data_IF_183020027446
#
_entry.id   IF_183020027446
#
_cell.length_a   1.000
_cell.length_b   1.000
_cell.length_c   1.000
_cell.angle_alpha   90.00
_cell.angle_beta   90.00
_cell.angle_gamma   90.00
#
_symmetry.space_group_name_H-M   'P 1'
#
loop_
_entity.id
_entity.type
_entity.pdbx_description
1 polymer ?
#
# COMPACT_ATOMS: atom_id res chain seq x y z
N UNK A 1 14.91 -10.45 16.31
CA UNK A 1 15.84 -9.81 14.93
C UNK A 1 14.96 -10.14 13.59
N UNK A 2 14.46 -9.02 13.18
CA UNK A 2 13.80 -9.48 11.93
C UNK A 2 14.69 -9.42 10.67
N UNK A 3 14.90 -10.01 10.38
CA UNK A 3 15.92 -10.44 8.97
C UNK A 3 14.60 -10.09 7.62
N UNK A 4 14.80 -9.44 6.59
CA UNK A 4 13.48 -8.97 5.75
C UNK A 4 13.88 -7.94 5.01
N UNK A 5 15.02 -7.13 5.11
CA UNK A 5 14.74 -5.65 4.51
C UNK A 5 15.32 -6.25 2.79
N UNK A 6 13.96 -5.80 2.37
CA UNK A 6 14.02 -5.86 0.69
C UNK A 6 15.34 -4.80 0.53
N UNK A 7 16.32 -5.50 0.37
CA UNK A 7 17.27 -4.54 -0.48
C UNK A 7 17.14 -4.65 -1.95
N UNK A 8 16.13 -4.25 -3.08
CA UNK A 8 16.11 -4.20 -4.40
C UNK A 8 16.85 -2.57 -4.82
N UNK A 9 18.22 -3.32 -5.93
CA UNK A 9 19.30 -2.33 -6.60
C UNK A 9 18.25 -1.49 -7.45
N UNK A 10 17.60 -0.65 -7.11
CA UNK A 10 17.25 0.69 -7.86
C UNK A 10 17.14 1.73 -6.81
N UNK A 11 17.91 1.85 -6.15
CA UNK A 11 17.31 3.31 -4.88
C UNK A 11 17.31 4.60 -5.97
N UNK A 12 16.29 4.55 -6.44
CA UNK A 12 15.51 5.86 -7.36
C UNK A 12 14.43 5.91 -6.82
N UNK A 13 14.57 6.29 -5.83
CA UNK A 13 13.50 6.53 -5.40
C UNK A 13 11.93 5.81 -5.12
N UNK A 14 11.55 5.02 -4.45
CA UNK A 14 10.00 4.65 -4.53
C UNK A 14 9.45 6.02 -4.30
N UNK A 15 8.67 6.11 -4.92
CA UNK A 15 7.91 7.56 -5.09
C UNK A 15 6.58 7.09 -5.09
N UNK A 16 5.95 6.26 -3.92
CA UNK A 16 4.75 5.41 -4.05
C UNK A 16 4.66 3.61 -4.02
N UNK A 17 3.35 3.53 -3.46
CA UNK A 17 3.53 2.09 -3.67
C UNK A 17 1.77 1.98 -4.83
N UNK A 18 1.31 0.39 -4.71
CA UNK A 18 -0.33 0.33 -5.66
C UNK A 18 -0.41 -0.84 -4.38
N UNK A 19 -1.64 -0.70 -3.99
CA UNK A 19 -2.29 -1.63 -2.62
C UNK A 19 -2.60 -2.60 -3.47
N UNK A 20 -2.61 -4.02 -3.71
CA UNK A 20 -3.35 -4.72 -4.94
C UNK A 20 -4.17 -5.96 -4.21
N UNK A 21 -4.05 -5.72 -2.17
CA UNK A 21 -4.83 -7.03 -1.70
C UNK A 21 -4.76 -6.38 -0.83
N UNK A 22 -5.81 -5.95 0.48
CA UNK A 22 -5.54 -5.83 1.96
C UNK A 22 -6.80 -6.99 2.69
N UNK A 23 -6.16 -7.37 4.42
CA UNK A 23 -6.80 -7.97 4.49
C UNK A 23 -7.64 -7.05 5.53
N UNK A 24 -8.61 -7.32 5.67
CA UNK A 24 -10.07 -6.34 6.30
C UNK A 24 -11.05 -6.90 7.18
N UNK A 25 -10.71 -8.34 7.71
CA UNK A 25 -11.57 -9.30 8.22
C UNK A 25 -11.40 -9.12 9.73
N UNK A 26 -10.43 -8.45 10.28
CA UNK A 26 -10.41 -8.47 11.64
C UNK A 26 -9.99 -6.16 11.89
N UNK A 27 -10.42 -5.67 11.14
CA UNK A 27 -10.20 -4.46 11.00
C UNK A 27 -10.52 -3.53 9.76
N UNK A 28 -10.37 -2.46 9.51
CA UNK A 28 -10.24 -1.82 8.62
C UNK A 28 -8.85 -1.34 8.18
N UNK A 29 -8.25 -1.23 6.94
CA UNK A 29 -7.09 -0.12 7.31
C UNK A 29 -7.28 1.44 6.30
N UNK A 30 -6.61 2.03 6.33
CA UNK A 30 -6.92 3.53 6.33
C UNK A 30 -6.03 4.24 5.74
N UNK A 31 -6.44 4.77 5.12
CA UNK A 31 -5.24 6.33 4.22
C UNK A 31 -5.63 7.22 4.45
N UNK A 32 -4.73 7.97 4.40
CA UNK A 32 -4.91 9.95 4.36
C UNK A 32 -3.91 10.23 3.18
N UNK A 33 -4.00 11.63 2.93
CA UNK A 33 -3.42 12.15 1.69
C UNK A 33 -3.33 13.34 2.27
N UNK A 34 -3.84 14.12 3.34
CA UNK A 34 -3.71 15.44 3.93
C UNK A 34 -2.82 15.67 5.02
N UNK A 35 -2.22 14.46 5.28
CA UNK A 35 -1.34 14.40 6.90
C UNK A 35 -1.82 13.67 8.13
N UNK A 36 -2.90 13.39 7.21
CA UNK A 36 -4.04 12.66 8.66
C UNK A 36 -4.97 13.38 9.25
N UNK A 37 -5.54 14.52 8.68
CA UNK A 37 -6.66 15.60 8.89
C UNK A 37 -7.90 14.76 8.95
N UNK A 38 -7.92 14.04 7.42
CA UNK A 38 -9.24 12.86 6.77
C UNK A 38 -7.99 11.86 7.16
N UNK A 39 -9.28 10.77 7.43
CA UNK A 39 -8.73 9.73 6.85
C UNK A 39 -10.28 8.72 6.16
N UNK A 40 -9.34 7.47 5.37
CA UNK A 40 -10.28 6.98 4.66
C UNK A 40 -10.12 5.22 4.44
N UNK A 41 -11.43 4.83 4.32
CA UNK A 41 -11.82 3.29 4.44
C UNK A 41 -11.18 2.93 2.90
N UNK A 42 -9.78 1.89 2.70
CA UNK A 42 -9.38 1.42 1.49
C UNK A 42 -10.46 -0.09 1.70
N UNK A 43 -11.39 0.69 0.06
CA UNK A 43 -12.04 -0.58 -0.47
C UNK A 43 -11.67 -1.98 -0.44
N UNK A 44 -12.15 -2.58 -1.88
CA UNK A 44 -11.87 -3.80 -2.31
C UNK A 44 -10.84 -3.22 -3.36
N UNK A 45 -9.77 -3.76 -3.11
CA UNK A 45 -7.93 -4.13 -3.61
C UNK A 45 -8.19 -5.04 -4.44
N UNK A 46 -7.43 -4.88 -6.04
CA UNK A 46 -7.20 -5.89 -6.54
C UNK A 46 -6.18 -5.22 -7.49
N UNK A 47 -5.19 -6.22 -7.87
CA UNK A 47 -4.15 -5.78 -9.27
C UNK A 47 -4.85 -5.25 -9.97
N UNK A 48 -6.16 -5.18 -10.74
CA UNK A 48 -7.26 -4.11 -11.47
C UNK A 48 -7.95 -3.16 -10.96
N UNK A 49 -7.69 -2.87 -9.70
CA UNK A 49 -8.40 -2.40 -9.12
C UNK A 49 -7.38 -1.76 -7.80
N UNK A 50 -6.11 -1.37 -8.12
CA UNK A 50 -4.98 -0.87 -6.64
C UNK A 50 -5.29 0.05 -6.34
N UNK A 51 -5.29 0.41 -4.78
CA UNK A 51 -5.23 1.83 -4.50
C UNK A 51 -3.70 2.40 -4.59
N UNK A 52 -3.51 3.41 -5.40
CA UNK A 52 -2.62 4.29 -5.31
C UNK A 52 -1.80 5.33 -4.25
N UNK A 53 -0.50 5.11 -3.62
CA UNK A 53 -0.43 6.11 -2.35
C UNK A 53 1.20 6.84 -2.35
N UNK A 54 1.19 7.80 -2.79
CA UNK A 54 2.79 7.97 -3.20
C UNK A 54 3.45 8.31 -1.65
N UNK A 55 4.93 7.91 -2.01
CA UNK A 55 5.79 8.13 -0.47
C UNK A 55 6.32 9.71 -0.03
N UNK A 56 4.86 10.75 0.37
CA UNK A 56 5.18 11.90 0.83
C UNK A 56 4.82 11.74 2.01
N UNK A 57 5.02 13.12 2.74
CA UNK A 57 5.01 13.51 3.89
C UNK A 57 3.31 13.47 4.52
N UNK A 58 2.65 13.53 3.43
CA UNK A 58 1.09 13.83 3.62
C UNK A 58 0.13 12.41 3.49
N UNK A 59 1.30 11.42 3.25
CA UNK A 59 0.47 10.18 2.82
C UNK A 59 0.59 9.23 3.61
N UNK A 60 -0.30 8.57 5.03
CA UNK A 60 0.46 7.59 5.66
C UNK A 60 -1.37 6.17 5.64
N UNK A 61 -0.61 5.42 5.98
CA UNK A 61 -1.56 4.31 5.97
C UNK A 61 -1.78 3.74 7.84
N UNK A 62 -3.37 3.52 7.96
CA UNK A 62 -3.44 3.10 9.60
C UNK A 62 -4.20 1.72 9.48
N UNK A 63 -3.95 0.71 10.64
CA UNK A 63 -5.02 -0.21 11.03
C UNK A 63 -5.99 -0.28 12.00
N UNK A 64 -7.41 -0.16 11.45
CA UNK A 64 -8.13 0.05 12.95
C UNK A 64 -8.75 -1.13 13.19
N UNK A 65 -8.20 -1.88 14.45
CA UNK A 65 -8.53 -3.38 14.84
C UNK A 65 -9.78 -3.43 15.06
N UNK A 66 -10.61 -4.41 14.65
CA UNK A 66 -11.97 -4.33 15.20
C UNK A 66 -12.28 -4.39 16.56
N UNK A 67 -12.77 -4.21 17.60
CA UNK A 67 -13.05 -4.89 19.01
C UNK A 67 -12.17 -5.81 19.27
N UNK A 68 -11.20 -6.16 20.34
CA UNK A 68 -10.63 -7.28 21.11
C UNK A 68 -10.12 -7.96 20.04
N UNK A 69 -9.55 -7.64 18.81
CA UNK A 69 -8.43 -8.37 17.70
C UNK A 69 -7.05 -7.86 18.43
N UNK A 70 -6.18 -9.14 18.38
CA UNK A 70 -4.86 -9.28 18.62
C UNK A 70 -4.24 -10.12 17.35
N UNK A 71 -2.76 -9.70 17.10
CA UNK A 71 -2.48 -10.12 15.56
C UNK A 71 -1.91 -9.58 14.83
N UNK A 72 -1.38 -10.62 13.43
CA UNK A 72 -0.66 -9.44 12.58
C UNK A 72 -1.65 -9.35 11.44
N UNK A 73 -1.62 -8.60 10.65
CA UNK A 73 -2.49 -8.25 9.69
C UNK A 73 -1.80 -7.75 8.69
N UNK A 74 -1.50 -7.53 6.93
CA UNK A 74 -0.93 -6.97 6.04
C UNK A 74 -1.67 -7.23 4.85
N UNK A 75 -1.39 -6.30 4.38
CA UNK A 75 -1.60 -5.77 3.07
C UNK A 75 -0.65 -6.35 1.80
N UNK A 76 -0.60 -6.75 0.40
CA UNK A 76 -0.46 -7.12 -0.31
C UNK A 76 0.15 -5.38 -1.37
N UNK A 77 1.20 -4.91 -1.80
CA UNK A 77 1.37 -4.35 -2.67
C UNK A 77 2.66 -4.26 -4.61
N UNK A 78 2.30 -3.25 -4.72
CA UNK A 78 3.76 -3.04 -5.90
C UNK A 78 4.10 -1.91 -6.06
N UNK A 79 5.71 -1.49 -6.02
CA UNK A 79 6.28 -0.13 -6.05
C UNK A 79 5.19 0.61 -7.28
N UNK A 80 5.30 1.52 -7.02
CA UNK A 80 4.33 2.88 -7.81
C UNK A 80 5.78 3.58 -7.95
N UNK A 81 5.59 4.45 -9.51
CA UNK A 81 6.58 5.39 -9.96
C UNK A 81 5.83 6.43 -10.21
N UNK A 82 4.38 6.87 -9.83
CA UNK A 82 3.96 8.12 -10.02
C UNK A 82 3.86 8.75 -11.96
N UNK A 83 4.31 7.96 -12.57
CA UNK A 83 4.14 8.16 -14.07
C UNK A 83 2.86 8.04 -14.59
N UNK A 84 2.01 7.23 -13.67
CA UNK A 84 0.60 7.30 -14.29
C UNK A 84 -0.19 7.68 -13.04
N UNK A 85 -0.97 7.82 -12.98
CA UNK A 85 -2.38 7.70 -12.25
C UNK A 85 -2.18 8.70 -11.12
N UNK A 86 -2.91 9.08 -9.72
CA UNK A 86 -3.17 9.73 -8.61
C UNK A 86 -2.95 9.42 -7.07
N UNK A 87 -2.74 10.40 -6.59
CA UNK A 87 -1.99 9.44 -4.94
C UNK A 87 -3.44 9.81 -4.58
N UNK A 88 -3.93 8.87 -3.84
CA UNK A 88 -5.29 8.33 -3.50
C UNK A 88 -6.20 8.00 -4.15
N UNK A 89 -5.87 7.67 -5.52
CA UNK A 89 -7.00 6.72 -6.66
C UNK A 89 -6.59 5.64 -6.36
N UNK A 90 -7.73 4.74 -7.11
CA UNK A 90 -7.76 3.14 -7.31
C UNK A 90 -7.22 3.13 -9.15
N UNK A 91 -6.48 2.21 -9.28
CA UNK A 91 -6.02 2.28 -10.85
C UNK A 91 -5.45 0.76 -11.51
N UNK A 92 -5.34 0.61 -12.85
CA UNK A 92 -5.01 -0.75 -13.31
C UNK A 92 -3.76 -1.19 -12.71
N UNK A 93 -3.09 -1.70 -12.25
CA UNK A 93 -2.04 -2.55 -11.76
C UNK A 93 -1.29 -3.86 -12.28
N UNK A 94 -2.71 -4.07 -13.54
CA UNK A 94 -2.26 -5.39 -13.86
C UNK A 94 -0.99 -5.57 -15.50
N UNK A 95 -1.02 -4.28 -15.77
CA UNK A 95 0.29 -4.31 -16.38
C UNK A 95 2.10 -3.67 -16.15
N UNK A 96 2.94 -4.79 -15.71
CA UNK A 96 3.71 -4.17 -14.65
C UNK A 96 5.36 -4.30 -15.77
N UNK A 97 6.32 -3.56 -14.89
CA UNK A 97 7.74 -3.57 -15.30
C UNK A 97 7.84 -2.79 -16.91
N UNK A 98 8.91 -2.87 -17.13
CA UNK A 98 9.39 -2.07 -18.42
C UNK A 98 9.36 -0.85 -18.15
N UNK A 99 8.21 -0.09 -19.05
CA UNK A 99 8.08 1.49 -18.86
C UNK A 99 6.69 1.27 -18.45
N UNK A 100 6.26 0.91 -17.41
CA UNK A 100 4.98 0.36 -16.62
C UNK A 100 5.15 1.43 -15.61
N UNK A 101 3.76 1.90 -15.18
CA UNK A 101 4.61 2.62 -13.83
C UNK A 101 4.24 1.85 -12.38
N UNK A 102 3.88 0.43 -12.56
CA UNK A 102 3.83 -0.69 -11.64
C UNK A 102 5.16 -1.49 -11.72
N UNK A 103 5.84 -2.10 -10.38
CA UNK A 103 7.18 -3.10 -10.36
C UNK A 103 6.68 -4.63 -10.64
N UNK A 104 7.27 -5.43 -11.42
CA UNK A 104 6.83 -6.81 -11.51
C UNK A 104 6.39 -7.66 -10.74
N UNK A 105 7.78 -7.34 -9.25
CA UNK A 105 7.66 -7.79 -8.20
C UNK A 105 6.50 -7.34 -7.24
N UNK A 106 6.00 -8.22 -5.79
CA UNK A 106 4.75 -7.59 -5.61
C UNK A 106 5.73 -7.73 -3.73
N UNK A 107 5.34 -7.16 -2.94
CA UNK A 107 5.39 -7.23 -1.42
C UNK A 107 4.69 -7.46 -0.68
N UNK A 108 4.70 -7.61 0.86
CA UNK A 108 3.53 -7.77 2.01
C UNK A 108 4.29 -6.64 2.96
N UNK A 109 3.50 -5.65 3.32
CA UNK A 109 3.71 -5.10 4.78
C UNK A 109 2.73 -5.32 5.58
N UNK A 110 3.25 -5.88 6.95
CA UNK A 110 2.32 -5.95 8.11
C UNK A 110 2.61 -5.11 9.18
N UNK A 111 1.59 -5.43 9.96
CA UNK A 111 1.55 -4.61 11.03
C UNK A 111 0.98 -5.49 12.09
N UNK A 112 1.24 -5.56 13.80
CA UNK A 112 1.21 -6.55 14.59
C UNK A 112 0.76 -5.99 15.70
N UNK A 113 -0.88 -5.97 16.00
CA UNK A 113 -1.48 -5.58 17.02
C UNK A 113 -1.76 -6.48 18.62
N UNK A 114 -1.66 -5.73 19.57
CA UNK A 114 -0.84 -6.39 20.75
C UNK A 114 -1.78 -5.44 22.12
#
# INVERSE_FOLDING_TARGET
SPQGGISDADLGAMQGIAIIGANQLSGLWQYTTNGGTNWTDIGATSSAHALMLASNSNTRLRFTPSPGYTGTVGFTFVAWDVSSGLNGDYGNATIRGGVSAFSIKKDVATVTVV
#
